data_IF_930452402029
#
_entry.id   IF_930452402029
#
_cell.length_a   1.000
_cell.length_b   1.000
_cell.length_c   1.000
_cell.angle_alpha   90.00
_cell.angle_beta   90.00
_cell.angle_gamma   90.00
#
_symmetry.space_group_name_H-M   'P 1'
#
loop_
_entity.id
_entity.type
_entity.pdbx_description
1 polymer ?
#
# COMPACT_ATOMS: atom_id res chain seq x y z
N UNK A 1 8.40 4.97 11.76
CA UNK A 1 7.18 4.68 12.02
C UNK A 1 7.28 3.03 11.75
N UNK A 2 6.27 2.39 12.44
CA UNK A 2 6.87 0.92 12.31
C UNK A 2 4.91 0.87 11.99
N UNK A 3 5.01 0.37 10.33
CA UNK A 3 3.48 -0.36 10.00
C UNK A 3 3.51 -2.18 9.69
N UNK A 4 2.27 -3.06 9.94
CA UNK A 4 2.29 -3.84 8.86
C UNK A 4 1.16 -3.95 7.73
N UNK A 5 1.84 -4.48 6.80
CA UNK A 5 1.32 -3.66 5.30
C UNK A 5 1.09 -5.63 5.02
N UNK A 6 0.21 -6.15 3.81
CA UNK A 6 -0.36 -6.73 2.94
C UNK A 6 -0.49 -6.14 1.75
N UNK A 7 -0.02 -6.73 0.59
CA UNK A 7 -0.28 -5.95 -0.60
C UNK A 7 -0.36 -7.12 -1.58
N UNK A 8 -1.33 -6.91 -2.50
CA UNK A 8 -1.06 -7.51 -4.01
C UNK A 8 -1.42 -6.58 -5.49
N UNK A 9 -0.08 -7.00 -6.32
CA UNK A 9 -0.47 -6.44 -7.65
C UNK A 9 -0.66 -7.30 -8.68
N UNK A 10 -1.21 -6.52 -9.78
CA UNK A 10 -2.27 -7.74 -10.88
C UNK A 10 -1.96 -7.19 -11.92
N UNK A 11 -1.37 -7.17 -13.26
CA UNK A 11 -0.87 -6.68 -14.47
C UNK A 11 -2.63 -6.32 -15.34
N UNK A 12 -2.45 -5.09 -16.04
CA UNK A 12 -3.76 -5.01 -16.56
C UNK A 12 -4.51 -3.68 -15.74
N UNK A 13 -5.65 -3.47 -16.51
CA UNK A 13 -6.85 -2.15 -15.67
C UNK A 13 -7.32 -3.31 -14.79
N UNK A 14 -7.12 -2.33 -13.88
CA UNK A 14 -8.63 -2.34 -13.07
C UNK A 14 -9.76 -2.54 -12.96
N UNK A 15 -9.94 -4.16 -12.58
CA UNK A 15 -11.59 -4.74 -13.27
C UNK A 15 -13.12 -3.68 -12.64
N UNK A 16 -13.46 -3.28 -13.00
CA UNK A 16 -14.92 -2.47 -12.92
C UNK A 16 -15.50 -3.34 -11.75
N UNK A 17 -15.79 -4.73 -11.35
CA UNK A 17 -16.14 -5.23 -10.45
C UNK A 17 -15.94 -5.31 -8.62
N UNK A 18 -14.04 -5.33 -9.11
CA UNK A 18 -13.09 -4.60 -8.00
C UNK A 18 -13.58 -2.96 -7.65
N UNK A 19 -13.39 -2.32 -8.48
CA UNK A 19 -13.61 -1.27 -7.90
C UNK A 19 -15.11 -0.73 -7.46
N UNK A 20 -16.05 -1.20 -8.16
CA UNK A 20 -17.77 -1.59 -7.28
C UNK A 20 -17.52 -1.82 -6.42
N UNK A 21 -17.29 -3.20 -5.53
CA UNK A 21 -16.00 -4.14 -4.56
C UNK A 21 -16.17 -2.50 -3.44
N UNK A 22 -14.81 -1.90 -4.13
CA UNK A 22 -14.17 -1.02 -3.13
C UNK A 22 -15.03 0.44 -3.01
N UNK A 23 -15.64 0.39 -3.78
CA UNK A 23 -16.86 1.60 -3.72
C UNK A 23 -17.77 1.48 -2.35
N UNK A 24 -18.52 -0.11 -2.55
CA UNK A 24 -19.48 -0.52 -1.57
C UNK A 24 -19.23 -0.38 0.13
N UNK A 25 -17.48 -0.89 0.03
CA UNK A 25 -16.94 -0.92 1.26
C UNK A 25 -16.16 0.75 2.02
N UNK A 26 -17.08 1.53 0.99
CA UNK A 26 -16.15 3.14 1.44
C UNK A 26 -17.49 3.44 1.80
N UNK A 27 -17.67 4.31 3.26
CA UNK A 27 -18.91 5.24 3.54
C UNK A 27 -18.55 6.68 2.84
N UNK A 28 -19.62 6.78 1.67
CA UNK A 28 -20.65 6.98 0.44
C UNK A 28 -20.03 8.75 0.13
N UNK A 29 -18.93 9.08 0.91
CA UNK A 29 -18.10 10.27 0.49
C UNK A 29 -17.30 10.12 -0.60
N UNK A 30 -17.38 10.07 -1.73
CA UNK A 30 -16.59 9.85 -3.04
C UNK A 30 -15.78 11.07 -3.17
N UNK A 31 -14.63 10.84 -2.80
CA UNK A 31 -13.67 11.73 -3.01
C UNK A 31 -12.68 10.70 -4.36
N UNK A 32 -12.79 11.74 -5.46
CA UNK A 32 -11.97 10.72 -6.25
C UNK A 32 -10.59 10.24 -5.76
N UNK A 33 -10.26 9.38 -6.98
CA UNK A 33 -8.65 8.99 -6.95
C UNK A 33 -7.55 10.03 -6.46
N UNK A 34 -7.05 9.82 -5.71
CA UNK A 34 -6.11 11.13 -5.67
C UNK A 34 -4.75 10.69 -6.69
N UNK A 35 -4.97 11.66 -8.00
CA UNK A 35 -4.36 11.29 -9.06
C UNK A 35 -2.52 12.16 -8.44
N UNK A 36 -1.55 11.26 -8.80
CA UNK A 36 -0.14 11.71 -8.61
C UNK A 36 1.25 10.40 -9.01
N UNK A 37 1.96 11.24 -9.29
CA UNK A 37 3.08 10.65 -9.67
C UNK A 37 4.25 10.49 -8.55
N UNK A 38 4.92 9.07 -8.34
CA UNK A 38 5.57 9.03 -7.09
C UNK A 38 7.00 8.44 -8.23
N UNK A 39 8.55 8.70 -7.67
CA UNK A 39 9.64 8.23 -8.60
C UNK A 39 10.41 7.07 -7.49
N UNK A 40 10.50 5.86 -8.00
CA UNK A 40 11.01 5.18 -7.17
C UNK A 40 12.31 4.66 -7.39
N UNK A 41 13.66 4.34 -6.61
CA UNK A 41 14.56 4.48 -6.90
C UNK A 41 14.86 2.93 -6.98
N UNK A 42 15.46 2.30 -8.15
CA UNK A 42 15.76 1.07 -8.86
C UNK A 42 16.71 0.43 -7.57
N UNK A 43 16.83 -0.40 -6.90
CA UNK A 43 17.76 -1.03 -6.29
C UNK A 43 17.79 -2.39 -6.34
N UNK A 44 18.47 -2.63 -7.78
CA UNK A 44 18.66 -4.30 -8.31
C UNK A 44 19.10 -5.00 -7.15
N UNK A 45 18.24 -6.28 -7.41
CA UNK A 45 18.46 -7.77 -6.01
C UNK A 45 18.00 -7.09 -4.42
N UNK A 46 17.46 -6.03 -4.42
CA UNK A 46 17.10 -5.66 -3.04
C UNK A 46 15.70 -5.46 -3.03
N UNK A 47 14.72 -6.36 -2.55
CA UNK A 47 13.68 -6.53 -2.45
C UNK A 47 13.08 -6.39 -1.16
N UNK A 48 13.73 -5.39 -0.21
CA UNK A 48 13.64 -5.31 1.01
C UNK A 48 13.54 -3.70 1.60
N UNK A 49 14.62 -2.98 0.69
CA UNK A 49 14.88 -1.50 0.73
C UNK A 49 13.74 -1.07 -0.06
N UNK A 50 12.94 -0.10 0.41
CA UNK A 50 12.11 1.25 -0.67
C UNK A 50 12.48 2.46 -0.66
N UNK A 51 13.54 3.12 -1.74
CA UNK A 51 13.60 4.81 -1.36
C UNK A 51 12.44 5.39 -2.56
N UNK A 52 11.69 6.51 -1.97
CA UNK A 52 10.24 6.84 -3.12
C UNK A 52 10.59 8.44 -2.64
N UNK A 53 10.90 9.16 -4.01
CA UNK A 53 10.95 10.58 -3.96
C UNK A 53 9.20 10.51 -4.21
N UNK A 54 8.25 12.02 -3.47
CA UNK A 54 7.23 12.58 -3.25
C UNK A 54 7.25 14.31 -3.91
N UNK A 55 6.96 14.51 -4.43
CA UNK A 55 7.06 16.28 -4.18
C UNK A 55 8.22 16.72 -3.65
N UNK A 56 9.50 16.31 -3.89
CA UNK A 56 10.74 16.74 -3.45
C UNK A 56 10.99 16.03 -1.82
N UNK A 57 9.89 15.47 -1.52
CA UNK A 57 10.10 14.27 0.10
C UNK A 57 10.56 13.23 -0.46
N UNK A 58 11.61 12.98 0.34
CA UNK A 58 12.36 11.66 0.17
C UNK A 58 11.90 10.54 1.56
N UNK A 59 11.01 9.25 0.91
CA UNK A 59 11.04 8.45 1.91
C UNK A 59 11.47 6.98 1.92
N UNK A 60 11.98 6.46 3.00
CA UNK A 60 12.57 5.43 3.27
C UNK A 60 12.13 4.57 3.97
N UNK A 61 11.62 3.29 3.57
CA UNK A 61 10.98 2.16 3.81
C UNK A 61 11.92 0.88 3.97
N UNK A 62 12.04 0.30 5.40
CA UNK A 62 13.24 -0.77 5.46
C UNK A 62 11.98 -1.85 6.00
N UNK A 63 12.06 -3.34 4.77
CA UNK A 63 11.38 -4.22 5.57
C UNK A 63 12.06 -4.90 6.50
N UNK A 64 11.24 -5.12 8.16
CA UNK A 64 11.65 -5.50 9.11
C UNK A 64 11.81 -6.71 9.30
N UNK A 65 10.25 -7.92 8.45
CA UNK A 65 10.12 -9.42 8.85
C UNK A 65 9.17 -9.50 7.78
N UNK A 66 9.43 -10.74 7.78
CA UNK A 66 7.96 -11.02 6.71
C UNK A 66 7.26 -12.22 7.31
N UNK A 67 6.08 -11.85 7.69
CA UNK A 67 5.51 -13.20 8.88
C UNK A 67 4.33 -14.08 8.08
N UNK A 68 3.73 -15.40 8.42
CA UNK A 68 3.05 -16.31 8.06
C UNK A 68 2.51 -15.82 6.60
N UNK A 69 1.72 -16.45 5.53
CA UNK A 69 1.30 -15.83 4.71
C UNK A 69 -0.36 -16.36 5.87
N UNK A 70 -1.16 -14.85 5.57
CA UNK A 70 -2.67 -14.97 5.99
C UNK A 70 -2.67 -15.10 5.23
N UNK A 71 -4.35 -16.14 5.48
CA UNK A 71 -5.43 -16.51 4.75
C UNK A 71 -6.95 -16.02 5.40
N UNK A 72 -7.63 -15.61 4.19
CA UNK A 72 -8.67 -14.77 4.84
C UNK A 72 -9.56 -15.29 4.09
N UNK A 73 -10.53 -16.00 4.96
CA UNK A 73 -11.83 -17.01 4.07
C UNK A 73 -11.28 -17.71 2.88
N UNK A 74 -12.04 -17.81 1.99
CA UNK A 74 -11.59 -18.59 0.32
C UNK A 74 -10.97 -17.12 -0.46
N UNK A 75 -10.97 -16.16 -0.07
CA UNK A 75 -10.87 -15.00 -1.23
C UNK A 75 -9.26 -14.65 -1.02
N UNK A 76 -8.69 -14.70 -0.12
CA UNK A 76 -7.82 -13.60 -0.04
C UNK A 76 -6.51 -15.01 0.76
N UNK A 77 -5.09 -14.92 -0.01
CA UNK A 77 -4.29 -15.34 0.73
C UNK A 77 -2.96 -14.12 0.08
N UNK A 78 -2.01 -13.84 1.13
CA UNK A 78 -1.01 -13.33 0.71
C UNK A 78 0.25 -12.45 2.08
N UNK A 79 1.10 -12.31 1.50
CA UNK A 79 2.35 -12.23 2.63
C UNK A 79 2.09 -10.73 3.34
N UNK A 80 1.98 -10.99 4.70
CA UNK A 80 1.84 -10.19 5.34
C UNK A 80 3.38 -9.72 5.89
N UNK A 81 4.13 -8.54 5.93
CA UNK A 81 5.35 -7.65 5.92
C UNK A 81 5.44 -6.71 6.93
N UNK A 82 6.13 -6.60 7.72
CA UNK A 82 6.88 -5.28 8.56
C UNK A 82 7.36 -4.36 8.21
N UNK A 83 7.19 -3.20 8.15
CA UNK A 83 8.15 -2.28 7.15
C UNK A 83 8.58 -1.27 9.02
N UNK A 84 9.07 -0.44 8.27
CA UNK A 84 9.69 0.72 9.45
C UNK A 84 9.90 1.75 7.96
N UNK A 85 9.23 2.96 8.82
CA UNK A 85 8.96 4.01 7.38
C UNK A 85 10.16 4.94 8.04
N UNK A 86 10.52 5.58 7.30
CA UNK A 86 11.20 7.16 7.70
C UNK A 86 10.87 8.29 6.27
N UNK A 87 10.37 9.91 7.28
CA UNK A 87 10.88 10.62 6.07
C UNK A 87 11.75 12.12 6.15
N UNK A 88 11.40 12.16 5.01
CA UNK A 88 13.29 13.23 5.04
C UNK A 88 12.66 14.73 6.04
N UNK A 89 11.38 14.94 6.59
CA UNK A 89 11.30 15.52 8.10
C UNK A 89 12.21 15.13 9.07
N UNK A 90 12.69 13.56 9.13
CA UNK A 90 13.09 12.92 10.13
C UNK A 90 14.35 12.92 9.94
N UNK A 91 15.03 13.83 9.21
CA UNK A 91 16.62 13.51 8.79
C UNK A 91 17.05 15.03 8.65
N UNK A 92 17.82 15.63 9.26
CA UNK A 92 18.64 17.08 9.14
C UNK A 92 19.38 17.07 7.90
N UNK A 93 18.91 17.63 6.80
CA UNK A 93 19.15 18.43 5.24
C UNK A 93 18.37 18.17 4.31
N UNK A 94 18.03 19.56 3.80
CA UNK A 94 17.37 19.45 2.37
C UNK A 94 17.71 18.91 1.68
N UNK A 95 17.24 17.71 0.88
CA UNK A 95 17.69 17.03 -0.56
C UNK A 95 17.65 17.81 -1.76
N UNK A 96 17.92 18.96 -2.18
CA UNK A 96 17.31 19.37 -3.56
C UNK A 96 18.05 18.49 -4.74
N UNK A 97 16.97 17.72 -4.71
CA UNK A 97 16.97 16.43 -6.41
C UNK A 97 16.41 17.15 -7.20
N UNK A 98 17.69 17.95 -8.60
CA UNK A 98 16.62 18.10 -9.55
C UNK A 98 16.59 17.26 -10.66
N UNK A 99 15.60 17.13 -11.72
CA UNK A 99 15.12 15.87 -12.20
C UNK A 99 15.85 15.53 -12.42
N UNK A 100 17.89 15.98 -13.39
CA UNK A 100 18.50 15.60 -13.75
C UNK A 100 19.76 14.63 -13.34
N UNK A 101 19.03 14.06 -11.75
CA UNK A 101 19.77 13.88 -10.83
C UNK A 101 18.94 12.13 -10.56
N UNK A 102 17.69 12.44 -11.40
CA UNK A 102 16.88 11.28 -10.97
C UNK A 102 17.37 10.53 -12.18
N UNK A 103 17.71 10.63 -13.39
CA UNK A 103 17.74 9.86 -14.71
C UNK A 103 18.41 8.35 -14.43
N UNK A 104 18.20 7.48 -15.19
CA UNK A 104 18.86 5.99 -15.27
C UNK A 104 18.49 5.06 -14.21
N UNK A 105 18.49 5.50 -12.92
CA UNK A 105 18.22 4.73 -11.43
C UNK A 105 16.65 5.08 -10.97
N UNK A 106 15.60 5.92 -11.20
CA UNK A 106 14.48 6.42 -10.74
C UNK A 106 13.00 5.56 -11.85
N UNK A 107 12.14 4.84 -11.58
CA UNK A 107 11.15 4.43 -12.18
C UNK A 107 9.91 5.57 -11.36
N UNK A 108 9.80 6.23 -12.45
CA UNK A 108 8.27 6.62 -12.28
C UNK A 108 7.27 5.86 -12.32
N UNK A 109 6.77 6.31 -11.41
CA UNK A 109 4.80 5.50 -10.90
C UNK A 109 3.46 6.72 -10.94
N UNK A 110 3.03 6.67 -12.42
CA UNK A 110 1.84 6.90 -11.79
C UNK A 110 0.71 6.53 -11.09
N UNK A 111 -0.27 6.93 -10.41
CA UNK A 111 -0.75 6.51 -9.30
C UNK A 111 -2.40 6.84 -9.37
N UNK A 112 -3.52 6.53 -9.49
CA UNK A 112 -4.84 6.62 -8.68
C UNK A 112 -5.37 6.40 -7.73
N UNK A 113 -5.45 6.53 -6.75
CA UNK A 113 -5.36 5.79 -5.24
C UNK A 113 -7.08 6.14 -4.65
N UNK A 114 -7.09 5.62 -4.28
CA UNK A 114 -8.63 5.50 -3.43
C UNK A 114 -8.55 4.60 -2.16
N UNK A 115 -8.70 5.20 -0.87
CA UNK A 115 -7.94 4.80 0.03
C UNK A 115 -9.72 5.24 1.27
N UNK A 116 -9.66 3.91 2.17
CA UNK A 116 -10.92 3.95 3.37
C UNK A 116 -9.49 3.69 4.47
N UNK A 117 -10.22 4.25 5.50
CA UNK A 117 -9.40 4.32 6.95
C UNK A 117 -10.38 3.69 7.99
N UNK A 118 -9.99 2.71 8.92
CA UNK A 118 -10.63 2.02 9.65
C UNK A 118 -9.88 2.13 11.04
N UNK A 119 -10.48 2.89 12.17
CA UNK A 119 -10.61 2.48 13.52
C UNK A 119 -10.32 1.08 14.29
N UNK A 120 -9.03 0.65 14.75
CA UNK A 120 -9.82 -0.66 15.45
C UNK A 120 -9.56 -0.56 16.94
N UNK A 121 -10.39 -1.45 17.90
CA UNK A 121 -10.88 -1.52 19.32
C UNK A 121 -10.33 -2.55 19.19
N UNK A 122 -10.41 -2.92 20.73
CA UNK A 122 -9.88 -4.09 21.61
C UNK A 122 -11.47 -4.66 21.13
N UNK A 123 -11.65 -6.43 20.78
CA UNK A 123 -13.33 -6.63 21.41
C UNK A 123 -14.40 -6.13 20.58
N UNK A 124 -14.19 -5.03 19.43
CA UNK A 124 -15.12 -4.45 18.52
C UNK A 124 -15.03 -4.39 17.10
N UNK A 125 -15.80 -4.30 16.57
CA UNK A 125 -15.64 -4.55 14.46
C UNK A 125 -15.13 -3.42 14.35
N UNK A 126 -14.04 -3.23 13.58
CA UNK A 126 -13.50 -2.15 12.49
C UNK A 126 -14.81 -0.92 12.28
N UNK A 127 -14.06 0.12 12.83
CA UNK A 127 -14.96 0.96 12.15
C UNK A 127 -14.46 2.00 11.24
N UNK A 128 -15.39 2.15 9.76
CA UNK A 128 -14.62 2.80 8.77
C UNK A 128 -14.95 4.45 9.60
N UNK A 129 -13.73 5.34 9.36
CA UNK A 129 -13.39 6.81 9.72
C UNK A 129 -13.09 7.56 8.41
N UNK A 130 -13.37 8.90 8.64
CA UNK A 130 -12.66 9.93 7.32
C UNK A 130 -10.94 9.56 7.55
N UNK A 131 -10.28 9.83 6.05
CA UNK A 131 -9.26 9.90 6.34
C UNK A 131 -8.26 11.30 6.94
N UNK A 132 -9.45 12.03 7.20
CA UNK A 132 -9.02 13.61 8.00
C UNK A 132 -9.03 12.67 9.42
N UNK A 133 -9.61 12.35 10.03
CA UNK A 133 -9.28 11.63 11.27
C UNK A 133 -7.74 10.78 11.40
N UNK A 134 -7.51 11.18 12.92
CA UNK A 134 -6.05 10.56 12.82
C UNK A 134 -6.48 9.51 14.35
N UNK A 135 -6.74 8.37 14.19
CA UNK A 135 -6.92 7.54 15.19
C UNK A 135 -5.76 6.92 15.66
N UNK A 136 -5.05 6.74 16.82
CA UNK A 136 -4.34 6.14 17.34
C UNK A 136 -3.62 5.08 16.61
N UNK A 137 -4.74 4.41 16.24
CA UNK A 137 -4.40 2.92 15.81
C UNK A 137 -5.29 2.17 14.76
N UNK A 138 -5.25 1.85 13.96
CA UNK A 138 -6.31 1.11 12.85
C UNK A 138 -5.94 0.39 11.77
N UNK A 139 -6.34 0.36 10.69
CA UNK A 139 -5.60 -0.23 9.04
C UNK A 139 -6.49 0.70 7.88
N UNK A 140 -5.46 1.01 7.08
CA UNK A 140 -6.02 1.47 5.75
C UNK A 140 -6.21 0.65 4.60
N UNK A 141 -6.87 0.83 4.11
CA UNK A 141 -7.11 0.13 3.08
C UNK A 141 -7.01 0.74 1.72
N UNK A 142 -6.24 0.07 0.49
CA UNK A 142 -5.77 1.47 -0.50
C UNK A 142 -6.07 0.10 -1.72
N UNK A 143 -6.92 0.97 -2.70
CA UNK A 143 -7.23 0.47 -3.96
C UNK A 143 -6.47 1.34 -5.23
N UNK A 144 -5.26 0.69 -5.88
CA UNK A 144 -4.69 1.61 -6.55
C UNK A 144 -4.75 1.43 -7.80
N UNK A 145 -4.77 2.44 -9.18
CA UNK A 145 -4.50 2.32 -10.63
C UNK A 145 -3.13 2.62 -10.81
N UNK A 146 -2.23 1.97 -11.39
CA UNK A 146 -0.62 2.16 -11.82
C UNK A 146 -0.29 2.13 -12.82
N UNK A 147 0.48 2.95 -13.34
CA UNK A 147 0.97 2.94 -14.26
C UNK A 147 2.28 3.30 -14.23
N UNK A 148 3.51 2.39 -15.34
CA UNK A 148 4.61 2.81 -15.20
C UNK A 148 4.98 2.76 -16.72
N UNK A 149 5.59 3.88 -17.99
CA UNK A 149 5.51 3.92 -19.01
C UNK A 149 3.87 3.16 -19.43
N UNK A 150 3.75 2.82 -20.71
CA UNK A 150 2.93 1.91 -21.08
C UNK A 150 2.54 0.68 -20.55
N UNK A 151 2.98 0.00 -19.60
CA UNK A 151 2.53 -0.75 -18.44
C UNK A 151 1.68 -0.39 -17.69
N UNK A 152 0.24 -1.15 -17.62
CA UNK A 152 -0.46 -0.71 -16.93
C UNK A 152 -0.45 -1.55 -15.55
N UNK A 153 -1.13 -1.63 -14.51
CA UNK A 153 -1.31 -2.02 -13.37
C UNK A 153 -2.18 -2.10 -12.60
N UNK A 154 -2.70 -2.57 -11.36
CA UNK A 154 -3.56 -2.19 -9.96
C UNK A 154 -3.30 -2.77 -8.74
N UNK A 155 -3.27 -2.23 -7.65
CA UNK A 155 -2.59 -2.91 -6.65
C UNK A 155 -4.20 -2.91 -5.15
N UNK A 156 -3.98 -3.54 -4.31
CA UNK A 156 -5.02 -3.76 -3.23
C UNK A 156 -3.87 -3.98 -2.27
N UNK A 157 -3.93 -3.22 -1.03
CA UNK A 157 -3.31 -3.06 0.12
C UNK A 157 -3.95 -2.76 1.49
N UNK A 158 -3.20 -3.21 2.25
CA UNK A 158 -3.61 -3.45 4.07
C UNK A 158 -2.24 -1.94 4.66
N UNK A 159 -2.35 -1.07 5.49
CA UNK A 159 -1.70 -1.07 6.12
C UNK A 159 -1.60 -0.16 7.84
N UNK A 160 -1.57 -1.41 8.64
CA UNK A 160 -2.13 -1.21 10.10
C UNK A 160 -1.05 -0.56 10.69
N UNK A 161 -1.08 0.55 11.67
CA UNK A 161 -0.38 1.50 12.33
C UNK A 161 -1.24 1.69 13.58
N UNK A 162 -0.27 1.94 14.27
CA UNK A 162 -0.57 1.95 15.99
C UNK A 162 0.57 1.06 16.52
N UNK A 163 -0.08 0.94 17.70
CA UNK A 163 1.32 -0.27 18.67
C UNK A 163 1.61 -1.27 17.81
N UNK A 164 2.59 -1.88 17.83
CA UNK A 164 3.31 -3.04 16.56
C UNK A 164 2.50 -4.00 16.98
N UNK A 165 2.48 -4.59 18.20
CA UNK A 165 2.41 -5.68 19.12
C UNK A 165 0.68 -6.19 18.22
N UNK A 166 -0.30 -5.16 18.23
CA UNK A 166 -1.71 -5.06 17.77
C UNK A 166 -1.77 -5.06 16.01
N UNK A 167 -0.98 -4.41 15.30
CA UNK A 167 -1.17 -4.16 13.99
C UNK A 167 -1.78 -5.14 12.69
N UNK A 168 -0.89 -6.82 13.56
CA UNK A 168 -1.37 -7.85 12.73
C UNK A 168 -2.50 -8.44 13.18
N UNK A 169 -3.38 -8.31 13.98
CA UNK A 169 -4.65 -8.87 14.49
C UNK A 169 -5.63 -7.71 13.89
N UNK A 170 -5.29 -6.20 13.72
CA UNK A 170 -5.86 -4.85 13.50
C UNK A 170 -6.27 -5.59 11.86
N UNK A 171 -5.17 -5.43 10.82
CA UNK A 171 -5.01 -5.92 9.61
C UNK A 171 -6.12 -7.08 9.44
N UNK A 172 -5.83 -8.19 10.27
CA UNK A 172 -6.37 -8.76 9.87
C UNK A 172 -8.20 -9.27 10.24
N UNK A 173 -8.51 -8.24 11.28
CA UNK A 173 -9.75 -7.78 11.42
C UNK A 173 -10.70 -7.09 10.50
N UNK A 174 -9.76 -6.02 9.78
CA UNK A 174 -9.97 -5.95 8.73
C UNK A 174 -10.39 -5.97 7.64
N UNK A 175 -9.51 -7.11 7.56
CA UNK A 175 -9.13 -7.55 6.54
C UNK A 175 -10.50 -8.95 6.38
N UNK A 176 -11.02 -9.94 7.25
CA UNK A 176 -11.89 -10.62 7.34
C UNK A 176 -13.45 -9.42 7.10
N UNK A 177 -13.38 -8.20 7.56
CA UNK A 177 -14.69 -7.48 7.78
C UNK A 177 -15.10 -7.30 6.57
N UNK A 178 -14.02 -6.86 4.92
CA UNK A 178 -14.24 -6.72 4.03
C UNK A 178 -14.18 -7.77 2.90
N UNK A 179 -13.87 -9.23 3.24
CA UNK A 179 -13.41 -10.13 2.10
C UNK A 179 -14.88 -10.56 2.03
N UNK A 180 -15.79 -9.87 1.67
CA UNK A 180 -17.10 -10.52 1.53
C UNK A 180 -17.01 -11.43 0.06
N UNK A 181 -18.18 -12.03 -0.03
CA UNK A 181 -18.87 -12.60 -1.26
C UNK A 181 -18.88 -11.70 -2.92
N UNK A 182 -18.54 -10.71 -2.84
CA UNK A 182 -18.29 -9.74 -3.83
C UNK A 182 -17.09 -9.23 -4.03
N UNK A 183 -16.08 -9.04 -3.25
CA UNK A 183 -14.30 -8.79 -2.78
C UNK A 183 -13.78 -10.33 -3.91
N UNK A 184 -12.51 -9.49 -4.70
CA UNK A 184 -11.56 -10.28 -5.76
C UNK A 184 -11.18 -11.38 -5.02
N UNK A 185 -10.70 -12.21 -5.83
CA UNK A 185 -9.98 -13.90 -5.60
C UNK A 185 -8.40 -12.61 -5.47
N UNK A 186 -7.77 -12.92 -4.39
CA UNK A 186 -6.40 -12.56 -4.25
C UNK A 186 -5.51 -13.65 -3.81
N UNK A 187 -4.88 -14.11 -4.85
CA UNK A 187 -3.60 -14.73 -4.38
C UNK A 187 -2.33 -14.64 -4.12
N UNK A 188 -1.04 -14.97 -3.34
CA UNK A 188 -0.24 -15.26 -2.60
C UNK A 188 1.19 -14.95 -3.56
N UNK A 189 0.99 -15.39 -5.00
CA UNK A 189 1.53 -15.28 -6.06
C UNK A 189 2.12 -13.75 -6.54
N UNK A 190 0.72 -13.40 -6.44
CA UNK A 190 0.73 -11.30 -6.35
C UNK A 190 0.70 -10.69 -5.66
N UNK A 191 0.97 -11.41 -4.37
CA UNK A 191 1.26 -10.46 -3.05
C UNK A 191 2.71 -10.76 -2.77
N UNK A 192 3.29 -8.98 -2.54
CA UNK A 192 4.41 -8.25 -2.32
C UNK A 192 4.28 -6.77 -2.30
N UNK A 193 5.59 -6.44 -1.81
CA UNK A 193 5.60 -4.92 -1.89
C UNK A 193 5.88 -4.03 -2.92
N UNK A 194 6.43 -2.80 -2.89
CA UNK A 194 6.87 -2.42 -4.13
C UNK A 194 8.17 -2.66 -4.23
N UNK A 195 9.21 -2.81 -3.89
CA UNK A 195 10.48 -3.12 -4.26
C UNK A 195 10.44 -4.40 -5.40
N UNK A 196 9.87 -5.29 -4.55
CA UNK A 196 9.39 -6.89 -5.35
C UNK A 196 8.58 -6.60 -6.68
N UNK A 197 7.55 -5.84 -6.74
CA UNK A 197 6.67 -5.17 -8.06
C UNK A 197 7.60 -4.46 -9.00
N UNK A 198 8.43 -3.58 -8.61
CA UNK A 198 9.55 -2.68 -9.47
C UNK A 198 10.49 -3.23 -10.42
N UNK A 199 10.73 -4.94 -9.44
CA UNK A 199 11.48 -5.14 -10.74
C UNK A 199 10.76 -5.95 -11.87
N UNK A 200 9.69 -5.98 -12.07
CA UNK A 200 9.10 -6.18 -13.54
C UNK A 200 9.65 -5.37 -14.70
N UNK A 201 9.90 -3.53 -14.28
CA UNK A 201 10.69 -2.60 -15.10
C UNK A 201 12.03 -2.80 -14.79
N UNK A 202 12.50 -2.60 -16.28
CA UNK A 202 13.65 -2.46 -16.15
C UNK A 202 13.99 -1.09 -17.01
N UNK A 203 15.18 0.26 -16.78
CA UNK A 203 15.95 0.62 -17.56
C UNK A 203 16.99 0.22 -18.20
#
# INVERSE_FOLDING_TARGET
>A
MITTELRWFYSGSLPMAVKNWFIAIRDQLVTPGEAREDRYLQLSGCDFLNLKLRHGNLELKLRLKQLSKLQVGDRWIGQVEVWQKWSLEDFPGHLNLVDSDLEGAWISVRKVRSQQQYQTFLDQPPQAVSLEQQPNQGCRVELTELQVQEAVWWSLAFEAFGDPDQQFNQLQAVAEQISDPLAPILDWQHSYAYPKWLLNFNY
#
